data_IF_344438214600
#
_entry.id   IF_344438214600
#
_cell.length_a   1.000
_cell.length_b   1.000
_cell.length_c   1.000
_cell.angle_alpha   90.00
_cell.angle_beta   90.00
_cell.angle_gamma   90.00
#
_symmetry.space_group_name_H-M   'P 1'
#
loop_
_entity.id
_entity.type
_entity.pdbx_description
1 polymer ?
#
# COMPACT_ATOMS: atom_id res chain seq x y z
N UNK A 1 17.17 1.31 22.94
CA UNK A 1 17.09 0.86 22.10
C UNK A 1 15.71 2.03 21.74
N UNK A 2 15.97 3.08 20.28
CA UNK A 2 14.72 4.29 20.19
C UNK A 2 13.75 3.35 19.51
N UNK A 3 12.70 3.40 20.28
CA UNK A 3 11.24 3.64 19.44
C UNK A 3 10.89 4.00 18.16
N UNK A 4 11.50 3.33 17.07
CA UNK A 4 11.37 4.19 15.50
C UNK A 4 9.77 4.30 15.80
N UNK A 5 9.62 5.71 14.76
CA UNK A 5 8.12 5.86 14.96
C UNK A 5 7.37 5.62 14.20
N UNK A 6 6.31 5.32 14.88
CA UNK A 6 5.14 4.09 15.13
C UNK A 6 4.73 3.91 13.10
N UNK A 7 4.68 5.08 12.66
CA UNK A 7 4.71 4.78 11.40
C UNK A 7 5.70 3.96 9.90
N UNK A 8 6.56 3.55 10.87
CA UNK A 8 7.68 2.87 10.32
C UNK A 8 7.49 1.38 10.34
N UNK A 9 6.57 1.05 11.31
CA UNK A 9 6.34 -0.60 11.43
C UNK A 9 5.21 -1.40 10.53
N UNK A 10 5.91 -1.84 9.87
CA UNK A 10 4.70 -2.84 8.66
C UNK A 10 3.34 -3.40 9.61
N UNK A 11 3.67 -3.57 10.81
CA UNK A 11 2.55 -4.25 11.92
C UNK A 11 1.70 -3.06 11.91
N UNK A 12 2.08 -1.78 12.77
CA UNK A 12 1.14 -0.75 12.70
C UNK A 12 0.31 0.04 11.14
N UNK A 13 0.96 -0.36 10.23
CA UNK A 13 0.45 0.10 8.74
C UNK A 13 -0.27 -1.46 8.30
N UNK A 14 -0.56 -2.11 9.04
CA UNK A 14 -2.00 -3.29 8.44
C UNK A 14 -3.20 -3.16 9.71
N UNK A 15 -2.54 -2.43 10.50
CA UNK A 15 -3.37 -2.62 11.72
C UNK A 15 -4.60 -1.17 11.24
N UNK A 16 -4.23 -0.13 10.26
CA UNK A 16 -5.07 0.42 9.62
C UNK A 16 -5.96 -0.06 8.61
N UNK A 17 -7.59 -0.07 9.04
CA UNK A 17 -8.59 -0.49 7.86
C UNK A 17 -8.51 0.03 6.53
N UNK A 18 -7.94 1.10 6.24
CA UNK A 18 -7.89 1.52 4.63
C UNK A 18 -6.64 0.85 3.94
N UNK A 19 -5.99 1.18 4.55
CA UNK A 19 -4.64 0.08 4.52
C UNK A 19 -4.82 -1.31 4.22
N UNK A 20 -5.35 -2.29 4.57
CA UNK A 20 -6.02 -3.13 4.74
C UNK A 20 -6.53 -3.26 3.47
N UNK A 21 -8.00 -2.96 3.66
CA UNK A 21 -8.75 -2.81 1.84
C UNK A 21 -7.70 -2.37 0.67
N UNK A 22 -6.86 -1.43 1.10
CA UNK A 22 -6.22 -1.30 -0.07
C UNK A 22 -5.17 -2.83 -0.47
N UNK A 23 -4.50 -3.01 0.55
CA UNK A 23 -3.47 -4.40 0.06
C UNK A 23 -4.18 -5.56 -0.32
N UNK A 24 -5.51 -5.83 0.31
CA UNK A 24 -6.73 -6.99 -0.15
C UNK A 24 -6.65 -6.60 -1.84
N UNK A 25 -7.15 -5.43 -1.72
CA UNK A 25 -7.24 -5.17 -3.52
C UNK A 25 -6.30 -5.33 -4.44
N UNK A 26 -5.35 -4.82 -4.11
CA UNK A 26 -3.61 -5.15 -4.51
C UNK A 26 -2.87 -6.27 -4.84
N UNK A 27 -3.95 -7.66 -3.60
CA UNK A 27 -3.23 -8.81 -4.17
C UNK A 27 -3.62 -9.91 -5.16
N UNK A 28 -4.52 -9.11 -5.77
CA UNK A 28 -4.74 -9.87 -7.30
C UNK A 28 -4.62 -9.41 -8.28
N UNK A 29 -3.84 -8.37 -8.16
CA UNK A 29 -3.31 -7.99 -9.54
C UNK A 29 -2.57 -6.27 -9.33
N UNK A 30 -1.80 -5.94 -9.81
CA UNK A 30 -0.69 -4.67 -10.23
C UNK A 30 -2.09 -3.89 -10.58
N UNK A 31 -2.22 -2.39 -9.66
CA UNK A 31 -3.52 -1.45 -10.20
C UNK A 31 -2.78 0.17 -9.98
N UNK A 32 -3.28 0.54 -10.39
CA UNK A 32 -2.74 1.99 -11.02
C UNK A 32 -3.30 3.28 -9.46
N UNK A 33 -2.95 4.37 -9.12
CA UNK A 33 -3.66 5.09 -8.01
C UNK A 33 -4.88 5.03 -8.55
N UNK A 34 -5.42 5.56 -9.80
CA UNK A 34 -6.87 6.14 -11.07
C UNK A 34 -7.56 4.46 -10.67
N UNK A 35 -6.84 3.25 -10.86
CA UNK A 35 -7.84 2.31 -10.82
C UNK A 35 -8.04 2.17 -9.37
N UNK A 36 -7.65 2.14 -8.68
CA UNK A 36 -7.53 2.39 -7.35
C UNK A 36 -8.97 2.76 -6.31
N UNK A 37 -8.74 4.42 -7.22
CA UNK A 37 -9.72 5.31 -6.73
C UNK A 37 -10.88 4.86 -7.19
N UNK A 38 -10.85 4.58 -8.66
CA UNK A 38 -12.17 4.10 -9.16
C UNK A 38 -12.95 2.70 -8.33
N UNK A 39 -12.23 1.50 -8.03
CA UNK A 39 -12.60 0.51 -7.34
C UNK A 39 -13.46 0.78 -5.80
N UNK A 40 -12.31 1.61 -5.12
CA UNK A 40 -12.93 1.88 -3.70
C UNK A 40 -13.70 2.89 -3.65
N UNK A 41 -14.01 3.93 -4.28
CA UNK A 41 -15.02 5.01 -4.72
C UNK A 41 -13.88 5.89 -3.48
N UNK A 42 -12.75 6.01 -3.49
CA UNK A 42 -11.87 7.14 -2.61
C UNK A 42 -11.23 8.11 -3.35
N UNK A 43 -10.81 9.61 -2.69
CA UNK A 43 -9.97 10.35 -2.82
C UNK A 43 -8.35 10.34 -3.56
N UNK A 44 -7.92 10.54 -4.81
CA UNK A 44 -6.82 10.42 -5.19
C UNK A 44 -5.92 10.71 -4.19
N UNK A 45 -5.90 11.63 -3.37
CA UNK A 45 -5.23 12.11 -2.00
C UNK A 45 -4.61 11.24 -0.82
N UNK A 46 -6.23 10.57 -0.56
CA UNK A 46 -6.05 9.60 0.32
C UNK A 46 -5.59 8.36 -0.36
N UNK A 47 -5.88 8.10 -0.95
CA UNK A 47 -5.06 6.40 -2.11
C UNK A 47 -3.65 6.54 -1.92
N UNK A 48 -3.29 7.62 -2.39
CA UNK A 48 -1.78 8.17 -2.51
C UNK A 48 -1.32 8.19 -1.01
N UNK A 49 -1.74 9.25 0.05
CA UNK A 49 -0.87 8.99 0.94
C UNK A 49 -1.01 7.28 1.71
N UNK A 50 -1.98 6.68 1.47
CA UNK A 50 -2.28 5.30 1.94
C UNK A 50 -0.89 4.57 1.61
N UNK A 51 -0.63 4.33 -0.24
CA UNK A 51 0.23 3.69 -0.29
C UNK A 51 1.43 4.43 -0.20
N UNK A 52 1.45 5.85 -0.59
CA UNK A 52 2.98 5.97 0.36
C UNK A 52 3.56 5.46 1.66
N UNK A 53 2.41 5.25 2.78
CA UNK A 53 2.89 4.50 3.94
C UNK A 53 2.96 3.07 3.63
N UNK A 54 2.07 2.67 3.19
CA UNK A 54 2.61 1.35 2.58
C UNK A 54 4.25 0.54 2.42
N UNK A 55 4.29 1.39 1.21
CA UNK A 55 5.44 1.74 0.38
C UNK A 55 7.06 2.15 1.07
N UNK A 56 6.37 2.93 2.26
CA UNK A 56 7.56 2.94 2.79
C UNK A 56 8.33 1.79 4.17
N UNK A 57 6.98 1.18 4.35
CA UNK A 57 7.37 0.14 5.29
C UNK A 57 7.59 -1.27 4.49
N UNK A 58 7.85 -1.40 3.09
CA UNK A 58 7.93 -2.17 2.22
C UNK A 58 6.66 -3.08 2.09
N UNK A 59 5.84 -2.72 2.12
CA UNK A 59 4.11 -3.74 2.00
C UNK A 59 3.75 -3.82 0.84
N UNK A 60 4.12 -2.94 -0.13
CA UNK A 60 3.66 -2.55 -1.46
C UNK A 60 4.91 -2.03 -2.15
N UNK A 61 5.00 -2.43 -3.64
CA UNK A 61 6.16 -1.84 -4.37
C UNK A 61 5.43 -1.35 -5.76
N UNK A 62 6.44 0.02 -6.30
CA UNK A 62 6.01 0.48 -7.45
C UNK A 62 6.78 -0.17 -8.62
N UNK A 63 5.71 -0.60 -9.76
CA UNK A 63 6.17 -0.17 -10.87
C UNK A 63 5.76 1.01 -12.15
N UNK A 64 7.18 1.49 -12.59
CA UNK A 64 6.93 2.30 -13.34
C UNK A 64 6.57 1.76 -15.14
N UNK A 65 5.37 1.94 -15.93
CA UNK A 65 5.10 1.84 -17.27
C UNK A 65 4.58 3.41 -17.54
N UNK A 66 5.68 3.80 -18.82
CA UNK A 66 5.68 4.81 -19.42
C UNK A 66 5.61 5.80 -18.43
N UNK A 67 4.31 6.61 -18.48
CA UNK A 67 3.79 7.94 -17.32
C UNK A 67 3.12 7.28 -16.14
N UNK A 68 2.59 6.28 -15.68
CA UNK A 68 2.00 5.59 -15.14
C UNK A 68 2.68 4.91 -13.90
N UNK A 69 2.21 4.84 -12.94
CA UNK A 69 3.16 4.10 -11.74
C UNK A 69 1.60 3.20 -11.21
N UNK A 70 2.03 1.55 -11.40
CA UNK A 70 1.27 0.42 -10.79
C UNK A 70 1.72 0.31 -9.65
N UNK A 71 0.87 -0.38 -8.86
CA UNK A 71 1.23 -0.91 -7.39
C UNK A 71 0.97 -2.16 -7.08
N UNK A 72 1.83 -3.06 -6.42
CA UNK A 72 1.31 -4.63 -6.14
C UNK A 72 1.59 -4.84 -4.52
N UNK A 73 0.79 -5.70 -3.83
CA UNK A 73 1.60 -6.10 -2.73
C UNK A 73 2.98 -7.02 -2.60
N UNK A 74 3.65 -6.91 -1.62
CA UNK A 74 4.83 -7.65 -1.03
C UNK A 74 4.56 -8.17 -0.69
N UNK A 75 4.01 -9.28 -1.23
CA UNK A 75 3.36 -10.92 -0.69
C UNK A 75 4.23 -10.95 0.21
N UNK A 76 6.07 -11.16 0.04
CA UNK A 76 6.93 -11.67 0.84
C UNK A 76 6.92 -11.66 1.73
N UNK A 77 6.83 -9.99 2.45
CA UNK A 77 6.53 -9.20 3.42
C UNK A 77 5.31 -9.36 4.50
N UNK A 78 4.16 -10.37 3.41
CA UNK A 78 3.36 -10.21 4.39
C UNK A 78 2.86 -12.03 5.27
N UNK A 79 4.21 -12.63 4.85
CA UNK A 79 4.12 -14.28 5.02
C UNK A 79 4.46 -13.84 6.62
N UNK A 80 3.18 -14.55 7.41
CA UNK A 80 3.31 -14.73 8.82
C UNK A 80 4.44 -15.92 9.21
N UNK A 81 5.00 -15.35 10.19
CA UNK A 81 6.03 -16.13 10.60
C UNK A 81 5.57 -17.08 11.49
#
# INVERSE_FOLDING_TARGET
MARTPTTHDPFNAIAEPKRRELLELLQLQELSVNDIVDRLGWTQPMVSKHLGVLKQVGLVSERRDGRQRFYRTNAEQLKPI
#
